data_IF_783275040586
#
_entry.id   IF_783275040586
#
_cell.length_a   1.000
_cell.length_b   1.000
_cell.length_c   1.000
_cell.angle_alpha   90.00
_cell.angle_beta   90.00
_cell.angle_gamma   90.00
#
_symmetry.space_group_name_H-M   'P 1'
#
loop_
_entity.id
_entity.type
_entity.pdbx_description
1 polymer ?
#
# COMPACT_ATOMS: atom_id res chain seq x y z
N UNK A 1 20.13 -18.12 8.21
CA UNK A 1 20.18 -16.60 7.55
C UNK A 1 18.46 -16.49 8.51
N UNK A 2 18.86 -15.11 9.07
CA UNK A 2 17.31 -14.31 9.62
C UNK A 2 16.55 -14.57 8.75
N UNK A 3 14.96 -14.86 9.37
CA UNK A 3 14.10 -15.15 8.53
C UNK A 3 13.60 -13.42 8.05
N UNK A 4 12.99 -13.88 6.82
CA UNK A 4 12.13 -12.75 6.08
C UNK A 4 11.21 -12.17 6.81
N UNK A 5 11.41 -11.13 7.39
CA UNK A 5 10.14 -10.18 8.26
C UNK A 5 9.07 -9.43 7.15
N UNK A 6 7.61 -9.86 7.78
CA UNK A 6 6.48 -9.05 7.19
C UNK A 6 5.29 -8.30 7.71
N UNK A 7 4.90 -7.62 6.74
CA UNK A 7 4.03 -6.40 7.82
C UNK A 7 3.35 -6.10 7.05
N UNK A 8 1.87 -5.74 6.98
CA UNK A 8 0.82 -5.40 6.54
C UNK A 8 0.80 -4.00 7.27
N UNK A 9 0.19 -2.98 6.65
CA UNK A 9 -0.14 -1.39 7.18
C UNK A 9 -1.09 -0.93 6.72
N UNK A 10 -2.28 -0.62 7.06
CA UNK A 10 -3.38 -0.60 7.13
C UNK A 10 -4.12 0.72 7.08
N UNK A 11 -4.34 1.81 6.55
CA UNK A 11 -4.98 2.88 7.10
C UNK A 11 -6.36 2.89 7.30
N UNK A 12 -7.30 3.19 7.74
CA UNK A 12 -8.33 2.94 8.27
C UNK A 12 -9.15 4.81 8.42
N UNK A 13 -10.29 4.95 8.27
CA UNK A 13 -10.88 5.71 9.34
C UNK A 13 -12.79 5.31 8.51
N UNK A 14 -13.19 4.87 9.85
CA UNK A 14 -14.63 4.47 10.16
C UNK A 14 -14.56 3.11 9.47
N UNK A 15 -15.92 2.27 9.16
CA UNK A 15 -15.93 1.13 8.16
C UNK A 15 -15.27 -0.18 9.10
N UNK A 16 -15.65 -0.29 10.23
CA UNK A 16 -15.17 -1.17 11.11
C UNK A 16 -15.06 -2.92 10.26
N UNK A 17 -16.67 -2.97 10.16
CA UNK A 17 -16.53 -4.25 9.23
C UNK A 17 -15.52 -4.95 8.32
N UNK A 18 -15.10 -3.52 7.29
CA UNK A 18 -14.11 -4.13 6.02
C UNK A 18 -12.72 -4.25 6.53
N UNK A 19 -12.74 -3.37 7.63
CA UNK A 19 -11.33 -3.46 8.04
C UNK A 19 -11.38 -4.74 8.82
N UNK A 20 -11.98 -5.45 9.64
CA UNK A 20 -12.38 -6.72 9.83
C UNK A 20 -11.63 -7.84 9.01
N UNK A 21 -12.45 -7.92 8.13
CA UNK A 21 -12.43 -8.17 7.21
C UNK A 21 -11.13 -8.36 6.14
N UNK A 22 -10.04 -6.93 6.27
CA UNK A 22 -9.26 -6.76 5.22
C UNK A 22 -8.30 -7.74 6.44
N UNK A 23 -8.13 -7.42 7.92
CA UNK A 23 -7.44 -8.11 8.62
C UNK A 23 -6.94 -9.51 8.85
N UNK A 24 -9.00 -10.11 9.06
CA UNK A 24 -8.67 -11.67 8.64
C UNK A 24 -8.04 -12.28 7.49
N UNK A 25 -8.66 -11.21 6.01
CA UNK A 25 -7.61 -12.13 5.17
C UNK A 25 -6.01 -12.16 4.85
N UNK A 26 -5.47 -10.97 5.87
CA UNK A 26 -3.79 -11.22 5.42
C UNK A 26 -3.19 -11.54 7.19
N UNK A 27 -4.04 -11.83 8.15
CA UNK A 27 -3.22 -11.99 9.62
C UNK A 27 -2.40 -13.36 10.02
N UNK A 28 -2.81 -14.12 9.01
CA UNK A 28 -2.07 -15.78 8.77
C UNK A 28 -0.94 -15.13 8.12
N UNK A 29 -0.96 -14.56 6.84
CA UNK A 29 -0.02 -14.47 6.09
C UNK A 29 1.37 -13.41 6.27
N UNK A 30 1.01 -12.61 7.72
CA UNK A 30 2.46 -11.45 8.00
C UNK A 30 2.80 -11.64 9.29
N UNK A 31 3.85 -11.61 9.55
CA UNK A 31 4.15 -11.26 11.30
C UNK A 31 3.72 -10.06 12.12
N UNK A 32 3.32 -9.54 11.15
CA UNK A 32 2.59 -7.94 12.02
C UNK A 32 2.22 -7.40 11.20
N UNK A 33 0.94 -6.64 12.05
CA UNK A 33 -0.18 -6.02 11.36
C UNK A 33 -0.33 -4.24 11.88
N UNK A 34 -0.36 -3.16 11.11
CA UNK A 34 -0.30 -2.05 11.72
C UNK A 34 -1.69 -1.22 11.22
N UNK A 35 -2.52 -1.43 12.07
CA UNK A 35 -3.55 0.15 11.22
C UNK A 35 -3.71 1.34 12.14
N UNK A 36 -3.62 2.11 10.87
CA UNK A 36 -3.38 3.75 11.28
C UNK A 36 -4.70 3.96 11.12
N UNK A 37 -5.49 4.17 12.75
CA UNK A 37 -6.11 4.95 12.95
C UNK A 37 -6.58 6.29 12.77
N UNK A 38 -7.09 6.99 11.49
CA UNK A 38 -7.59 8.04 10.77
C UNK A 38 -8.57 8.82 11.51
N UNK A 39 -9.27 8.72 12.90
CA UNK A 39 -10.20 9.73 13.31
C UNK A 39 -11.62 8.53 13.03
N UNK A 40 -11.13 7.57 13.11
CA UNK A 40 -12.31 6.69 13.61
C UNK A 40 -13.54 6.97 14.90
N UNK A 41 -14.95 6.56 14.45
CA UNK A 41 -15.99 7.22 15.43
C UNK A 41 -16.75 6.09 15.55
N UNK A 42 -16.71 4.61 16.42
CA UNK A 42 -15.67 4.87 17.45
C UNK A 42 -14.51 4.37 17.36
N UNK A 43 -13.45 5.06 18.00
CA UNK A 43 -12.03 4.31 17.84
C UNK A 43 -11.89 2.81 17.67
N UNK A 44 -10.76 2.51 16.65
CA UNK A 44 -10.61 1.31 16.33
C UNK A 44 -9.93 0.35 17.88
N UNK A 45 -10.75 -0.91 18.09
CA UNK A 45 -10.17 -1.20 18.72
C UNK A 45 -8.86 -3.15 18.49
N UNK A 46 -8.10 -2.98 19.29
CA UNK A 46 -7.36 -4.30 18.70
C UNK A 46 -7.75 -5.07 19.59
N UNK A 47 -8.37 -5.56 20.30
CA UNK A 47 -8.45 -6.47 21.32
C UNK A 47 -8.96 -7.55 20.33
N UNK A 48 -9.74 -8.06 19.21
CA UNK A 48 -10.20 -9.09 18.73
C UNK A 48 -9.14 -9.89 18.01
N UNK A 49 -7.77 -9.41 17.98
CA UNK A 49 -6.70 -9.52 17.21
C UNK A 49 -5.65 -9.75 18.07
N UNK A 50 -5.65 -10.19 19.00
CA UNK A 50 -4.29 -10.44 20.01
C UNK A 50 -3.07 -10.38 19.48
N UNK A 51 -2.15 -9.63 19.51
CA UNK A 51 -0.77 -9.84 19.87
C UNK A 51 -0.25 -9.38 18.41
N UNK A 52 -0.87 -9.92 17.35
CA UNK A 52 -0.29 -9.91 15.71
C UNK A 52 -0.61 -8.12 14.99
N UNK A 53 -1.67 -7.16 15.56
CA UNK A 53 -2.30 -5.97 15.19
C UNK A 53 -1.71 -5.00 16.32
N UNK A 54 -1.36 -4.09 15.83
CA UNK A 54 -1.35 -2.89 16.04
C UNK A 54 -1.89 -2.02 15.67
N UNK A 55 -2.87 -0.73 16.58
CA UNK A 55 -3.54 -0.27 16.35
C UNK A 55 -3.02 1.53 17.02
N UNK A 56 -2.69 2.17 15.82
CA UNK A 56 -2.06 3.64 15.92
C UNK A 56 -2.97 4.53 15.70
N UNK A 57 -3.72 5.47 16.98
CA UNK A 57 -4.30 6.72 16.35
C UNK A 57 -3.45 7.85 15.48
N UNK A 58 -4.10 7.97 14.36
CA UNK A 58 -2.99 9.11 13.63
C UNK A 58 -4.33 10.04 12.91
N UNK A 59 -4.45 11.04 13.73
CA UNK A 59 -5.37 12.17 13.42
C UNK A 59 -4.65 12.53 12.64
N UNK A 60 -5.44 12.71 10.71
CA UNK A 60 -4.66 13.89 10.36
C UNK A 60 -6.07 14.16 9.54
N UNK A 61 -6.16 15.47 9.65
CA UNK A 61 -7.43 16.08 8.80
C UNK A 61 -6.86 17.33 8.27
N UNK A 62 -7.34 17.83 6.81
CA UNK A 62 -7.93 16.81 5.52
C UNK A 62 -6.53 15.80 5.80
N UNK A 63 -7.95 14.22 5.68
CA UNK A 63 -6.79 13.23 4.89
C UNK A 63 -5.71 13.15 4.19
N UNK A 64 -4.59 12.88 4.71
CA UNK A 64 -3.84 12.23 3.69
C UNK A 64 -2.85 11.12 3.71
N UNK A 65 -3.42 10.23 2.57
CA UNK A 65 -3.11 9.05 2.75
C UNK A 65 -1.87 8.30 2.48
N UNK A 66 -1.30 9.39 1.68
CA UNK A 66 0.30 9.28 2.02
C UNK A 66 1.20 9.01 3.04
N UNK A 67 0.93 10.38 3.84
CA UNK A 67 1.38 10.72 4.91
C UNK A 67 1.11 9.34 5.78
N UNK A 68 -0.19 8.71 6.09
CA UNK A 68 -0.89 8.01 6.89
C UNK A 68 0.19 6.26 6.08
N UNK A 69 0.30 6.18 4.95
CA UNK A 69 1.65 5.05 4.51
C UNK A 69 2.58 5.09 5.04
N UNK A 70 3.74 6.42 4.92
CA UNK A 70 4.29 6.56 5.68
C UNK A 70 5.07 6.82 7.09
N UNK A 71 3.71 6.88 7.76
CA UNK A 71 3.74 6.03 9.47
C UNK A 71 3.73 5.04 9.21
N UNK A 72 2.43 4.10 8.86
CA UNK A 72 2.85 2.67 8.98
C UNK A 72 4.69 1.87 8.73
N UNK A 73 4.55 2.55 7.23
CA UNK A 73 6.16 2.31 6.77
C UNK A 73 7.24 2.46 7.57
N UNK A 74 7.23 3.30 8.54
CA UNK A 74 8.02 3.78 9.67
C UNK A 74 7.98 3.26 10.48
N UNK A 75 6.89 2.92 10.95
CA UNK A 75 6.84 1.81 12.21
C UNK A 75 6.74 0.38 11.93
N UNK A 76 6.78 -0.16 10.62
CA UNK A 76 7.09 -1.52 10.07
C UNK A 76 8.76 -1.61 10.38
N UNK A 77 9.55 -0.66 9.15
CA UNK A 77 10.60 -0.29 9.62
C UNK A 77 11.31 -0.31 11.11
N UNK A 78 10.88 0.56 11.93
CA UNK A 78 11.14 0.19 13.40
C UNK A 78 11.56 -1.23 14.06
N UNK A 79 10.06 -1.64 13.82
CA UNK A 79 9.85 -2.97 13.88
C UNK A 79 11.10 -4.14 13.92
N UNK A 80 10.63 -4.29 12.14
CA UNK A 80 12.05 -4.73 11.77
C UNK A 80 13.99 -4.37 11.97
N UNK A 81 14.18 -3.20 12.11
CA UNK A 81 15.19 -2.76 13.09
C UNK A 81 15.68 -3.64 14.68
N UNK A 82 14.57 -3.17 15.13
CA UNK A 82 14.23 -3.60 16.64
C UNK A 82 14.67 -5.46 16.22
N UNK A 83 14.03 -6.08 15.84
CA UNK A 83 13.76 -7.77 15.81
C UNK A 83 15.32 -7.94 14.54
N UNK A 84 16.51 -6.68 14.63
CA UNK A 84 17.60 -7.23 13.85
C UNK A 84 17.34 -7.70 12.78
N UNK A 85 16.46 -8.04 11.62
CA UNK A 85 16.08 -9.04 10.56
C UNK A 85 17.06 -8.00 9.43
N UNK A 86 17.75 -8.88 8.81
CA UNK A 86 18.26 -8.27 7.26
C UNK A 86 17.25 -7.81 6.29
N UNK A 87 16.14 -8.51 6.21
CA UNK A 87 15.15 -8.19 4.78
C UNK A 87 13.62 -8.30 5.55
N UNK A 88 12.71 -7.65 5.11
CA UNK A 88 11.56 -7.25 5.58
C UNK A 88 10.71 -6.77 4.51
N UNK A 89 9.12 -7.18 3.94
CA UNK A 89 8.54 -6.91 3.26
C UNK A 89 7.13 -6.33 3.60
N UNK A 90 6.71 -5.57 2.77
CA UNK A 90 5.82 -4.63 3.77
C UNK A 90 4.34 -4.31 2.98
N UNK A 91 3.63 -4.95 3.11
CA UNK A 91 1.88 -5.05 2.47
C UNK A 91 1.86 -3.30 2.72
N UNK A 92 1.14 -3.08 1.64
CA UNK A 92 0.00 -1.49 2.24
C UNK A 92 -1.49 -2.27 1.30
N UNK A 93 -2.20 -2.53 2.27
CA UNK A 93 -3.23 -2.28 1.70
C UNK A 93 -4.72 -0.95 2.40
N UNK A 94 -5.60 -1.12 1.42
CA UNK A 94 -6.53 -0.35 2.15
C UNK A 94 -7.88 -0.86 3.00
N UNK A 95 -8.20 -0.24 3.59
CA UNK A 95 -8.92 -1.51 4.66
C UNK A 95 -10.09 -1.94 4.35
N UNK A 96 -10.45 -1.59 2.69
CA UNK A 96 -11.87 -2.62 2.05
C UNK A 96 -11.39 -3.44 1.33
N UNK A 97 -9.92 -4.06 1.40
CA UNK A 97 -9.29 -4.91 0.60
C UNK A 97 -9.43 -6.64 1.10
N UNK A 98 -9.48 -7.23 0.71
CA UNK A 98 -9.74 -9.00 0.84
C UNK A 98 -8.46 -9.43 -0.28
N UNK A 99 -7.43 -10.05 0.58
CA UNK A 99 -6.26 -10.65 -0.09
C UNK A 99 -6.67 -12.18 -0.20
N UNK A 100 -6.33 -12.72 -1.38
CA UNK A 100 -5.84 -14.14 -1.38
C UNK A 100 -5.45 -15.07 -0.23
N UNK A 101 -5.39 -16.41 -0.22
CA UNK A 101 -4.11 -16.71 0.45
C UNK A 101 -2.94 -17.22 -0.26
N UNK A 102 -1.97 -16.94 0.47
CA UNK A 102 -0.29 -16.76 -0.15
C UNK A 102 -0.25 -15.50 -1.35
N UNK A 103 -1.24 -14.52 -1.07
CA UNK A 103 -1.31 -12.97 -1.71
C UNK A 103 0.51 -12.94 -1.31
N UNK A 104 0.71 -12.37 -0.05
CA UNK A 104 2.12 -11.96 0.71
C UNK A 104 3.15 -12.65 0.00
N UNK A 105 2.94 -14.13 0.03
CA UNK A 105 3.95 -15.30 0.04
C UNK A 105 4.72 -14.54 -2.08
N UNK A 106 3.83 -14.66 -2.55
CA UNK A 106 3.44 -14.40 -4.13
C UNK A 106 4.47 -13.36 -4.32
N UNK A 107 4.12 -12.22 -3.57
CA UNK A 107 4.43 -10.55 -4.12
C UNK A 107 5.99 -11.11 -3.60
N UNK A 108 6.11 -11.35 -2.34
CA UNK A 108 7.60 -11.39 -1.80
C UNK A 108 8.59 -12.36 -2.29
N UNK A 109 7.72 -12.94 -3.07
CA UNK A 109 8.71 -13.73 -3.90
C UNK A 109 9.09 -13.43 -4.99
N UNK A 110 8.19 -13.09 -6.08
CA UNK A 110 8.51 -12.44 -7.09
C UNK A 110 9.02 -11.20 -6.73
N UNK A 111 9.33 -10.09 -6.18
CA UNK A 111 9.43 -9.23 -5.71
C UNK A 111 10.90 -9.57 -5.93
N UNK A 112 11.18 -10.44 -5.08
CA UNK A 112 12.71 -11.14 -4.64
C UNK A 112 13.40 -11.79 -5.38
N UNK A 113 13.17 -11.88 -6.48
CA UNK A 113 13.15 -12.86 -7.37
C UNK A 113 14.18 -11.83 -8.86
N UNK A 114 13.65 -10.94 -8.93
CA UNK A 114 13.88 -9.61 -9.44
C UNK A 114 14.75 -8.34 -8.42
N UNK A 115 15.09 -7.18 -9.83
CA UNK A 115 15.34 -5.72 -8.76
C UNK A 115 14.27 -4.97 -8.43
N UNK A 116 12.64 -5.38 -8.63
CA UNK A 116 12.12 -4.78 -8.38
C UNK A 116 11.89 -4.38 -6.55
N UNK A 117 11.38 -3.42 -6.30
CA UNK A 117 11.47 -2.69 -5.01
C UNK A 117 10.14 -2.22 -4.35
N UNK A 118 9.10 -2.45 -5.43
CA UNK A 118 7.58 -2.27 -5.61
C UNK A 118 7.23 -3.67 -6.35
N UNK A 119 6.23 -4.51 -6.00
CA UNK A 119 5.48 -5.49 -6.50
C UNK A 119 3.53 -5.11 -6.31
N UNK A 120 3.08 -5.40 -7.21
CA UNK A 120 1.69 -5.29 -7.05
C UNK A 120 0.37 -6.05 -7.88
N UNK A 121 -0.36 -6.87 -7.65
CA UNK A 121 -1.22 -7.89 -8.21
C UNK A 121 -1.58 -7.00 -9.37
N UNK A 122 -1.75 -7.85 -11.01
CA UNK A 122 -2.86 -8.20 -11.89
C UNK A 122 -4.11 -8.20 -11.58
N UNK A 123 -4.97 -6.97 -11.76
CA UNK A 123 -6.47 -7.27 -11.85
C UNK A 123 -7.09 -7.69 -12.79
N UNK A 124 -6.33 -7.86 -14.22
CA UNK A 124 -7.08 -7.68 -15.57
C UNK A 124 -6.90 -8.87 -16.00
N UNK A 125 -6.39 -10.24 -15.20
CA UNK A 125 -5.91 -11.53 -15.72
C UNK A 125 -4.82 -11.55 -17.06
N UNK A 126 -4.15 -10.72 -16.81
CA UNK A 126 -2.48 -11.13 -17.62
C UNK A 126 -1.82 -12.09 -17.10
N UNK A 127 -1.15 -12.52 -18.14
CA UNK A 127 -0.66 -14.19 -17.79
C UNK A 127 1.14 -14.32 -17.23
N UNK A 128 1.59 -12.93 -17.18
CA UNK A 128 3.29 -12.79 -17.53
C UNK A 128 3.36 -11.81 -16.27
N UNK A 129 4.39 -11.67 -15.66
CA UNK A 129 4.79 -10.96 -15.07
C UNK A 129 5.56 -10.03 -15.62
N UNK A 130 5.54 -8.48 -15.65
CA UNK A 130 6.04 -6.99 -16.25
C UNK A 130 6.99 -6.34 -15.13
N UNK A 131 8.30 -6.10 -15.41
CA UNK A 131 9.41 -5.31 -14.94
C UNK A 131 9.08 -4.06 -14.88
N UNK A 132 8.73 -2.83 -14.71
CA UNK A 132 8.55 -1.96 -15.59
C UNK A 132 9.62 -0.77 -14.10
N UNK A 133 10.82 -0.35 -15.42
CA UNK A 133 12.15 0.34 -15.08
C UNK A 133 12.10 1.81 -15.54
N UNK A 134 11.20 2.30 -15.65
CA UNK A 134 11.03 3.47 -16.91
C UNK A 134 10.05 3.89 -15.73
N UNK A 135 10.33 5.41 -15.44
CA UNK A 135 9.23 6.98 -15.28
C UNK A 135 8.70 7.13 -16.34
N UNK A 136 7.23 6.13 -17.03
CA UNK A 136 7.02 6.41 -17.98
C UNK A 136 5.43 6.20 -17.82
N UNK A 137 4.26 6.76 -18.88
CA UNK A 137 2.97 6.02 -19.32
C UNK A 137 2.69 5.02 -19.20
N UNK A 138 2.25 4.13 -18.96
CA UNK A 138 1.86 2.66 -19.28
C UNK A 138 0.19 2.45 -19.65
N UNK A 139 -0.16 1.24 -20.05
CA UNK A 139 -1.41 0.73 -20.51
C UNK A 139 -2.20 0.81 -19.05
N UNK A 140 -3.21 1.44 -18.86
CA UNK A 140 -3.67 1.23 -17.67
C UNK A 140 -4.34 0.35 -17.05
N UNK A 141 -3.89 -1.05 -17.36
CA UNK A 141 -4.20 -2.38 -17.23
C UNK A 141 -2.98 -3.10 -16.28
N UNK A 142 -1.49 -2.26 -16.20
CA UNK A 142 -0.66 -2.24 -16.18
C UNK A 142 -0.36 -1.71 -15.20
N UNK A 143 -1.10 -0.65 -14.94
CA UNK A 143 -0.96 0.14 -13.61
C UNK A 143 -0.79 -0.15 -12.29
N UNK A 144 -0.08 0.21 -11.59
CA UNK A 144 -0.06 -0.09 -10.03
C UNK A 144 -1.86 0.13 -9.16
N UNK A 145 -2.13 -0.68 -8.50
CA UNK A 145 -3.38 -0.74 -7.60
C UNK A 145 -2.92 -0.19 -6.54
N UNK A 146 -3.40 1.07 -6.42
CA UNK A 146 -3.06 2.19 -5.06
C UNK A 146 -3.40 1.06 -3.57
N UNK A 147 -4.40 0.36 -3.95
CA UNK A 147 -4.99 -0.26 -2.50
C UNK A 147 -4.45 -1.50 -2.45
N UNK A 148 -3.68 -2.32 -3.60
CA UNK A 148 -2.98 -3.19 -2.40
C UNK A 148 -1.58 -3.33 -3.11
N UNK A 149 -0.69 -3.08 -2.33
CA UNK A 149 0.43 -3.78 -2.86
C UNK A 149 2.00 -3.85 -2.18
N UNK A 150 2.65 -3.92 -2.23
CA UNK A 150 4.20 -4.78 -1.53
C UNK A 150 4.77 -3.70 -1.63
N UNK A 151 5.94 -3.38 -0.99
CA UNK A 151 7.49 -2.90 -1.10
C UNK A 151 8.48 -3.70 -0.31
N UNK A 152 9.52 -3.36 -0.69
CA UNK A 152 10.89 -3.88 -0.60
C UNK A 152 11.27 -2.75 1.21
N UNK A 153 10.75 -3.65 2.28
CA UNK A 153 11.16 -2.95 2.92
C UNK A 153 12.55 -1.54 3.33
N UNK A 154 13.52 -2.78 3.32
CA UNK A 154 15.15 -2.32 3.46
C UNK A 154 15.32 -1.35 2.54
N UNK A 155 14.75 -1.36 1.39
CA UNK A 155 14.98 -0.06 0.19
C UNK A 155 14.63 1.16 0.39
N UNK A 156 13.60 1.89 1.70
CA UNK A 156 13.36 2.68 2.44
C UNK A 156 12.36 3.54 1.36
N UNK A 157 11.70 2.80 -0.08
CA UNK A 157 10.70 3.78 -0.45
C UNK A 157 9.99 4.46 0.48
N UNK A 158 9.49 5.78 0.00
CA UNK A 158 8.52 6.86 0.65
C UNK A 158 7.84 6.76 -0.28
N UNK A 159 6.77 7.58 -0.27
CA UNK A 159 5.41 8.34 -0.49
C UNK A 159 5.23 9.62 -0.49
N UNK A 160 5.07 10.53 -1.33
CA UNK A 160 5.06 12.03 -1.45
C UNK A 160 3.96 12.62 -0.69
N UNK A 161 3.95 13.34 0.26
CA UNK A 161 2.47 13.59 0.99
C UNK A 161 2.62 15.28 0.43
N UNK A 162 2.78 15.68 -0.34
CA UNK A 162 2.15 16.63 -1.18
C UNK A 162 1.26 15.99 -2.05
N UNK A 163 1.33 14.57 -2.09
CA UNK A 163 0.31 14.02 -2.70
C UNK A 163 -0.82 13.33 -2.22
N UNK A 164 -1.88 14.21 -1.68
CA UNK A 164 -2.59 13.36 -0.18
C UNK A 164 -3.33 12.74 -0.50
N UNK A 165 -4.39 12.63 -1.66
CA UNK A 165 -5.52 11.51 -1.51
C UNK A 165 -5.45 10.74 -2.91
N UNK A 166 -4.63 11.56 -4.27
CA UNK A 166 -4.80 10.34 -5.53
C UNK A 166 -3.62 10.80 -6.18
N UNK A 167 -2.65 10.02 -6.68
CA UNK A 167 -1.35 9.94 -7.25
C UNK A 167 -0.25 9.77 -6.55
N UNK A 168 -0.23 9.20 -5.60
CA UNK A 168 0.78 9.45 -4.51
C UNK A 168 1.54 7.84 -4.51
N UNK A 169 0.48 6.70 -5.22
CA UNK A 169 0.67 5.54 -5.69
C UNK A 169 1.40 5.39 -7.11
N UNK A 170 0.76 6.34 -7.70
CA UNK A 170 1.68 6.66 -9.10
C UNK A 170 3.24 6.94 -9.07
N UNK A 171 3.40 8.52 -8.15
CA UNK A 171 4.11 9.24 -7.82
C UNK A 171 5.35 8.13 -7.05
N UNK A 172 4.39 7.17 -6.09
CA UNK A 172 5.90 5.77 -5.44
C UNK A 172 5.93 4.60 -6.45
N UNK A 173 5.08 4.46 -7.55
CA UNK A 173 5.52 3.26 -8.51
C UNK A 173 6.66 3.92 -9.76
N UNK A 174 6.52 5.52 -9.73
CA UNK A 174 7.65 5.47 -10.80
C UNK A 174 9.00 5.98 -10.16
N UNK A 175 9.19 6.45 -8.98
CA UNK A 175 9.79 6.56 -8.02
C UNK A 175 10.66 4.79 -8.02
N UNK A 176 9.87 3.84 -8.00
CA UNK A 176 10.51 2.39 -7.42
C UNK A 176 11.13 2.09 -9.36
N UNK A 177 10.39 2.49 -9.96
CA UNK A 177 10.77 2.15 -11.76
C UNK A 177 12.54 2.38 -11.85
N UNK A 178 12.47 3.73 -11.31
CA UNK A 178 13.76 4.39 -11.42
C UNK A 178 15.03 3.58 -10.16
N UNK A 179 14.08 3.17 -9.12
CA UNK A 179 15.35 2.44 -8.47
C UNK A 179 15.75 1.10 -8.21
N UNK A 180 14.72 0.43 -9.13
CA UNK A 180 14.96 -1.25 -9.55
C UNK A 180 13.86 -1.79 -9.93
N UNK A 181 12.88 -0.86 -9.95
CA UNK A 181 11.44 -1.42 -10.77
C UNK A 181 10.45 -1.53 -9.82
N UNK A 182 9.20 -1.16 -10.25
CA UNK A 182 7.68 -1.83 -10.19
C UNK A 182 7.26 -2.91 -11.08
N UNK A 183 6.90 -4.41 -10.02
CA UNK A 183 6.79 -5.46 -10.93
C UNK A 183 5.28 -5.61 -10.35
N UNK A 184 4.86 -5.69 -11.94
CA UNK A 184 3.47 -6.60 -12.26
C UNK A 184 3.31 -8.12 -12.11
N UNK A 185 2.19 -8.67 -11.31
CA UNK A 185 2.18 -9.97 -10.57
C UNK A 185 0.79 -10.53 -11.16
N UNK A 186 0.92 -11.48 -12.15
CA UNK A 186 -0.59 -11.99 -12.35
C UNK A 186 -1.14 -13.04 -11.46
N UNK A 187 -2.16 -13.48 -11.62
CA UNK A 187 -2.98 -14.72 -10.68
C UNK A 187 -3.12 -14.54 -9.25
N UNK A 188 -3.14 -13.51 -8.48
CA UNK A 188 -3.40 -12.90 -7.29
C UNK A 188 -4.01 -11.60 -7.28
N UNK A 189 -5.17 -11.72 -7.73
CA UNK A 189 -5.99 -10.29 -7.99
C UNK A 189 -6.58 -10.27 -6.49
N UNK A 190 -6.77 -8.87 -6.41
CA UNK A 190 -7.50 -8.68 -4.88
C UNK A 190 -9.14 -8.35 -4.55
N UNK A 191 -9.81 -8.48 -3.91
CA UNK A 191 -11.76 -7.97 -4.05
C UNK A 191 -10.93 -6.40 -3.25
N UNK A 192 -12.04 -5.80 -4.28
CA UNK A 192 -11.59 -4.22 -3.57
C UNK A 192 -13.38 -3.84 -3.43
N UNK A 193 -13.88 -3.59 -2.39
CA UNK A 193 -15.13 -3.85 -2.01
C UNK A 193 -15.44 -2.51 -2.12
N UNK A 194 -15.34 -1.36 -2.12
CA UNK A 194 -15.86 -0.04 -2.06
C UNK A 194 -14.53 0.82 -2.46
N UNK A 195 -14.67 0.33 -4.33
CA UNK A 195 -13.36 1.49 -4.86
C UNK A 195 -13.99 2.86 -5.04
N UNK A 196 -13.24 3.80 -4.54
CA UNK A 196 -13.74 4.83 -4.68
C UNK A 196 -15.08 6.00 -3.93
N UNK A 197 -15.27 5.50 -2.69
CA UNK A 197 -16.49 5.65 -2.66
C UNK A 197 -16.42 6.75 -1.74
N UNK A 198 -15.31 6.67 -0.91
CA UNK A 198 -14.89 8.06 -0.08
C UNK A 198 -14.66 9.27 -0.22
N UNK A 199 -13.94 9.19 -2.12
CA UNK A 199 -13.87 10.27 -2.86
C UNK A 199 -15.26 10.75 -3.15
N UNK A 200 -16.04 10.10 -3.22
CA UNK A 200 -17.31 10.49 -4.31
C UNK A 200 -18.50 10.75 -2.63
N UNK A 201 -18.06 10.35 -1.91
CA UNK A 201 -18.78 11.20 -0.59
C UNK A 201 -18.60 12.59 -0.36
N UNK A 202 -16.93 13.04 -0.56
CA UNK A 202 -16.13 13.80 0.36
C UNK A 202 -16.22 14.96 -0.70
N UNK A 203 -16.71 16.38 -1.13
CA UNK A 203 -16.02 16.89 -2.20
C UNK A 203 -14.75 17.73 -1.97
N UNK A 204 -14.48 17.55 -0.68
CA UNK A 204 -13.14 18.18 -0.67
C UNK A 204 -11.92 17.47 -1.25
N UNK A 205 -11.61 15.63 -1.04
CA UNK A 205 -11.21 14.83 -1.64
C UNK A 205 -11.34 15.04 -3.09
N UNK A 206 -12.71 15.44 -3.31
CA UNK A 206 -12.51 15.54 -5.10
C UNK A 206 -11.57 16.65 -5.74
N UNK A 207 -11.99 18.08 -5.14
CA UNK A 207 -11.08 19.03 -5.05
C UNK A 207 -9.29 18.58 -4.90
N UNK A 208 -9.24 17.80 -3.79
CA UNK A 208 -7.93 17.15 -3.93
C UNK A 208 -7.82 16.06 -5.08
N UNK A 209 -7.87 15.77 -5.25
CA UNK A 209 -7.34 14.75 -6.28
C UNK A 209 -7.12 15.87 -7.77
N UNK A 210 -7.65 16.96 -7.81
CA UNK A 210 -7.54 18.24 -8.94
C UNK A 210 -6.19 18.82 -8.77
N UNK A 211 -5.86 19.07 -7.26
CA UNK A 211 -4.63 19.49 -6.81
C UNK A 211 -3.42 18.72 -6.54
N UNK A 212 -3.59 17.49 -6.77
CA UNK A 212 -3.03 16.04 -6.15
C UNK A 212 -2.03 16.12 -8.06
N UNK A 213 -3.24 15.94 -9.08
CA UNK A 213 -3.22 15.90 -10.43
C UNK A 213 -1.56 17.19 -10.53
N UNK A 214 -2.20 18.22 -10.71
CA UNK A 214 -1.35 19.28 -10.67
C UNK A 214 -0.05 19.31 -10.13
N UNK A 215 0.22 18.65 -8.95
CA UNK A 215 1.45 18.44 -8.42
C UNK A 215 2.31 17.19 -8.71
N UNK A 216 1.45 16.16 -9.04
CA UNK A 216 2.19 15.32 -10.08
C UNK A 216 2.46 15.79 -11.19
N UNK A 217 1.84 16.43 -11.79
CA UNK A 217 2.52 16.97 -13.19
C UNK A 217 3.70 18.15 -13.37
N UNK A 218 3.72 18.93 -12.19
CA UNK A 218 4.66 19.58 -12.10
C UNK A 218 6.01 18.52 -11.44
N UNK A 219 5.81 17.55 -10.90
CA UNK A 219 6.87 16.50 -10.76
C UNK A 219 7.43 15.94 -11.54
N UNK A 220 6.92 15.52 -12.55
CA UNK A 220 7.19 14.75 -13.27
C UNK A 220 6.92 15.13 -15.04
N UNK A 221 6.30 16.08 -14.48
CA UNK A 221 6.17 16.80 -16.53
C UNK A 221 4.80 16.16 -17.05
N UNK A 222 4.33 15.27 -16.81
CA UNK A 222 3.03 14.88 -17.58
C UNK A 222 2.45 13.86 -16.71
N UNK A 223 1.41 13.36 -17.34
CA UNK A 223 0.69 12.85 -16.08
C UNK A 223 0.59 11.06 -15.96
N UNK A 224 0.53 10.08 -15.23
CA UNK A 224 0.79 8.51 -15.98
C UNK A 224 0.04 8.14 -16.19
N UNK A 225 -1.20 8.63 -16.86
CA UNK A 225 -1.81 7.91 -17.78
C UNK A 225 -2.20 8.68 -18.88
#
# INVERSE_FOLDING_TARGET
MRDLFRAAVIPTRDRHDMLDDCINSVIDQVDRIIVLDNLSNPPIDPEPWHGKVGVLPRPIDPPNISALWNAGIALANSIAYAKQVDRWDIAVLNSDVIVPPGWIETLSTAMRSTTAVLAYPDQHGGQQRILHTKAEPIDLRQRITGYAFMLRGEHGLRFDEDLAWWYGDDSADWTAREQGGALLVPGIPVEHRAPNVSTHERPELLEQTGRDRATFQQKWGRTPW
#
